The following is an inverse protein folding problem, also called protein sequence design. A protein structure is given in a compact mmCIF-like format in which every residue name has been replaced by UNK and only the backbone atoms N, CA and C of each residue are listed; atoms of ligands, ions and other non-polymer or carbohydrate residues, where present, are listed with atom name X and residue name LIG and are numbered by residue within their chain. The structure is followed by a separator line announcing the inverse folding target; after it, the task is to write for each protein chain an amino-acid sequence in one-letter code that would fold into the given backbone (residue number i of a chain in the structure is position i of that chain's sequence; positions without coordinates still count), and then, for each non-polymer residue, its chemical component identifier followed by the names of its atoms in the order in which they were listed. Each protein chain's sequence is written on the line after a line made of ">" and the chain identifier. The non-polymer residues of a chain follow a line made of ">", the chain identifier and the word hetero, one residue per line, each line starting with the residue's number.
data_IF_536155297385
#
_entry.id   IF_536155297385
#
_cell.length_a   1.000
_cell.length_b   1.000
_cell.length_c   1.000
_cell.angle_alpha   90.00
_cell.angle_beta   90.00
_cell.angle_gamma   90.00
#
_symmetry.space_group_name_H-M   'P 1'
#
loop_
_entity.id
_entity.type
_entity.pdbx_description
1 polymer ?
#
# COMPACT_ATOMS: atom_id res chain seq x y z
N UNK A 1 -26.08 -17.54 -10.20
CA UNK A 1 -25.48 -16.62 -8.89
C UNK A 1 -25.82 -17.94 -7.86
N UNK A 2 -27.46 -18.44 -7.54
CA UNK A 2 -27.64 -18.76 -6.52
C UNK A 2 -26.69 -20.36 -5.87
N UNK A 3 -26.18 -20.68 -6.93
CA UNK A 3 -25.90 -22.37 -7.09
C UNK A 3 -24.45 -22.11 -6.81
N UNK A 4 -23.60 -21.23 -7.24
CA UNK A 4 -22.51 -20.64 -6.72
C UNK A 4 -22.17 -20.23 -5.53
N UNK A 5 -23.24 -19.55 -5.02
CA UNK A 5 -23.10 -18.55 -3.54
C UNK A 5 -23.21 -20.15 -2.54
N UNK A 6 -24.77 -20.70 -2.64
CA UNK A 6 -24.34 -21.99 -1.68
C UNK A 6 -23.46 -22.66 -1.66
N UNK A 7 -22.88 -23.01 -2.74
CA UNK A 7 -21.44 -24.15 -3.03
C UNK A 7 -20.50 -23.29 -2.44
N UNK A 8 -19.70 -22.25 -2.86
CA UNK A 8 -18.56 -21.79 -2.95
C UNK A 8 -18.58 -20.70 -1.94
N UNK A 9 -19.76 -20.18 -1.55
CA UNK A 9 -20.43 -18.96 -0.87
C UNK A 9 -18.84 -19.14 0.46
N UNK A 10 -19.01 -19.86 1.11
CA UNK A 10 -17.98 -20.02 2.17
C UNK A 10 -16.22 -20.08 2.02
N UNK A 11 -15.81 -20.30 0.59
CA UNK A 11 -14.55 -20.30 -0.04
C UNK A 11 -14.78 -18.84 -0.35
N UNK A 12 -15.31 -18.19 -0.98
CA UNK A 12 -15.02 -17.38 -1.27
C UNK A 12 -15.01 -16.29 -0.46
N UNK A 13 -15.61 -16.43 0.94
CA UNK A 13 -15.56 -15.60 2.31
C UNK A 13 -14.58 -15.81 3.15
N UNK A 14 -13.97 -16.90 3.22
CA UNK A 14 -12.80 -17.49 3.61
C UNK A 14 -11.66 -16.92 2.45
N UNK A 15 -11.66 -16.60 1.47
CA UNK A 15 -10.71 -16.01 0.54
C UNK A 15 -10.59 -14.58 0.88
N UNK A 16 -12.23 -13.68 0.65
CA UNK A 16 -12.01 -12.17 1.15
C UNK A 16 -11.31 -11.78 2.68
N UNK A 17 -11.46 -13.19 3.33
CA UNK A 17 -10.59 -12.97 4.68
C UNK A 17 -9.19 -13.09 3.94
N UNK A 18 -8.92 -14.04 3.66
CA UNK A 18 -6.76 -14.05 3.13
C UNK A 18 -6.57 -12.68 2.76
N UNK A 19 -7.46 -11.86 1.36
CA UNK A 19 -7.35 -10.45 0.71
C UNK A 19 -7.05 -9.50 1.86
N UNK A 20 -8.01 -9.33 2.98
CA UNK A 20 -7.80 -8.42 3.91
C UNK A 20 -6.54 -8.20 4.78
N UNK A 21 -6.05 -10.11 5.20
CA UNK A 21 -5.11 -9.95 6.52
C UNK A 21 -3.75 -9.56 5.75
N UNK A 22 -3.61 -10.16 3.95
CA UNK A 22 -2.55 -9.82 3.44
C UNK A 22 -2.63 -8.57 2.75
N UNK A 23 -3.61 -7.34 3.16
CA UNK A 23 -3.94 -5.63 2.89
C UNK A 23 -3.67 -5.32 4.53
N UNK A 24 -3.73 -6.10 4.74
CA UNK A 24 -3.45 -5.34 6.41
C UNK A 24 -1.78 -5.65 6.64
N UNK A 25 -1.46 -7.08 6.67
CA UNK A 25 -0.07 -7.07 6.75
C UNK A 25 0.72 -6.41 5.50
N UNK A 26 0.64 -5.97 4.34
CA UNK A 26 1.53 -5.26 3.54
C UNK A 26 1.66 -3.45 3.97
N UNK A 27 0.11 -3.23 4.53
CA UNK A 27 -0.18 -1.88 5.22
C UNK A 27 0.87 -1.72 6.48
N UNK A 28 1.26 -2.89 6.94
CA UNK A 28 1.99 -2.50 8.65
C UNK A 28 3.38 -2.19 7.60
N UNK A 29 3.62 -2.65 7.12
CA UNK A 29 5.82 -2.62 6.46
C UNK A 29 5.34 -1.43 5.41
N UNK A 30 4.54 -1.03 4.83
CA UNK A 30 4.01 0.05 3.76
C UNK A 30 4.36 1.00 4.52
N UNK A 31 3.64 1.36 5.67
CA UNK A 31 3.57 2.45 6.59
C UNK A 31 5.33 2.99 7.21
N UNK A 32 6.10 1.83 7.85
CA UNK A 32 6.95 1.64 7.87
C UNK A 32 7.98 2.32 6.74
N UNK A 33 8.31 1.74 5.54
CA UNK A 33 8.96 1.97 4.62
C UNK A 33 8.48 3.12 4.10
N UNK A 34 7.23 4.09 3.90
CA UNK A 34 6.76 5.00 3.66
C UNK A 34 7.21 6.29 4.63
N UNK A 35 7.39 6.26 6.01
CA UNK A 35 7.85 6.62 6.61
C UNK A 35 9.51 7.12 6.74
N UNK A 36 10.30 6.17 6.72
CA UNK A 36 11.24 6.09 5.91
C UNK A 36 12.02 6.48 4.85
N UNK A 37 11.68 6.26 3.84
CA UNK A 37 11.82 6.80 2.96
C UNK A 37 11.33 8.28 2.81
N UNK A 38 10.17 8.51 3.19
CA UNK A 38 9.67 9.75 2.74
C UNK A 38 10.10 11.15 3.56
N UNK A 39 10.59 10.30 5.00
CA UNK A 39 11.31 11.05 5.76
C UNK A 39 12.76 11.54 5.27
N UNK A 40 13.78 10.60 4.60
CA UNK A 40 14.95 10.89 4.04
C UNK A 40 14.71 12.06 2.28
N UNK A 41 13.38 11.58 2.22
CA UNK A 41 13.44 12.42 0.94
C UNK A 41 13.27 13.90 0.87
N UNK A 42 13.17 14.29 2.39
CA UNK A 42 12.81 15.65 2.80
C UNK A 42 13.95 16.30 3.99
N UNK A 43 15.13 15.50 4.02
CA UNK A 43 16.49 15.68 5.04
C UNK A 43 16.96 16.47 4.10
N UNK A 44 18.04 17.93 4.58
CA UNK A 44 18.69 18.62 3.52
C UNK A 44 20.17 17.48 3.07
N UNK A 45 20.30 16.48 3.62
CA UNK A 45 21.68 15.70 2.95
C UNK A 45 21.15 15.09 1.21
N UNK A 46 22.12 15.59 0.52
CA UNK A 46 21.80 14.90 -1.03
C UNK A 46 21.62 13.81 -1.28
N UNK A 47 22.67 12.84 0.03
CA UNK A 47 22.43 11.58 -0.46
C UNK A 47 21.29 10.31 0.53
N UNK A 48 21.14 11.22 1.25
CA UNK A 48 19.73 10.24 1.36
C UNK A 48 18.56 10.81 0.41
N UNK A 49 18.09 12.03 0.00
CA UNK A 49 17.40 12.26 -0.91
C UNK A 49 17.64 11.44 -2.10
N UNK A 50 18.87 11.44 -2.72
CA UNK A 50 18.61 10.30 -4.06
C UNK A 50 18.64 9.23 -3.64
N UNK A 51 18.75 8.24 -2.40
CA UNK A 51 18.54 7.33 -2.00
C UNK A 51 16.85 7.15 -2.05
N UNK A 52 16.09 7.89 -1.27
CA UNK A 52 14.71 7.53 -1.32
C UNK A 52 13.76 7.95 -2.75
N UNK A 53 14.94 9.13 -3.56
CA UNK A 53 14.30 8.93 -5.29
C UNK A 53 14.31 7.65 -5.86
N UNK A 54 15.44 7.25 -5.77
CA UNK A 54 15.97 6.11 -6.66
C UNK A 54 15.14 4.97 -6.22
N UNK A 55 14.67 4.54 -4.93
CA UNK A 55 13.82 3.49 -4.83
C UNK A 55 12.43 4.36 -4.83
N UNK A 56 11.85 4.97 -4.69
CA UNK A 56 10.17 6.06 -5.55
C UNK A 56 10.38 5.64 -7.05
N UNK A 57 11.09 5.92 -7.26
CA UNK A 57 11.33 5.75 -8.81
C UNK A 57 11.74 4.28 -9.50
N UNK A 58 12.06 3.49 -8.75
CA UNK A 58 12.10 2.31 -9.39
C UNK A 58 10.70 1.33 -9.64
N UNK A 59 10.85 1.60 -7.73
CA UNK A 59 9.33 0.59 -7.07
C UNK A 59 8.04 1.33 -7.87
N UNK A 60 8.15 2.87 -8.28
CA UNK A 60 6.32 3.26 -9.01
C UNK A 60 6.97 3.03 -10.33
N UNK A 61 7.72 2.91 -10.98
CA UNK A 61 8.47 2.29 -12.37
C UNK A 61 8.27 1.46 -12.59
N UNK A 62 8.46 0.25 -11.61
CA UNK A 62 7.81 -1.18 -12.34
C UNK A 62 6.46 -1.81 -11.67
N UNK A 63 5.63 -2.22 -12.65
CA UNK A 63 4.13 -2.80 -12.85
C UNK A 63 4.20 -3.70 -11.70
N UNK A 64 3.38 -3.60 -10.41
CA UNK A 64 3.36 -3.94 -9.53
C UNK A 64 2.89 -5.93 -10.03
N UNK A 65 2.58 -6.40 -11.09
CA UNK A 65 2.60 -8.02 -11.50
C UNK A 65 3.77 -8.18 -11.03
N UNK A 66 5.17 -7.62 -12.28
CA UNK A 66 6.17 -7.87 -12.80
C UNK A 66 7.00 -7.89 -11.42
N UNK A 67 6.68 -6.86 -10.16
CA UNK A 67 7.34 -6.82 -8.73
C UNK A 67 6.98 -7.86 -8.55
N UNK A 68 5.99 -8.46 -8.26
CA UNK A 68 5.28 -9.61 -7.69
C UNK A 68 6.22 -10.90 -7.99
N UNK A 69 6.36 -10.81 -9.41
CA UNK A 69 7.12 -12.06 -9.70
C UNK A 69 8.96 -11.90 -9.83
N UNK A 70 9.46 -10.79 -9.45
CA UNK A 70 10.91 -10.52 -9.44
C UNK A 70 10.83 -10.76 -7.78
N UNK A 71 9.98 -10.46 -7.04
CA UNK A 71 10.10 -10.69 -5.36
C UNK A 71 9.95 -12.34 -4.82
N UNK A 72 9.10 -12.88 -6.17
CA UNK A 72 8.94 -14.21 -5.91
C UNK A 72 9.76 -15.22 -6.24
N UNK A 73 10.50 -14.99 -7.83
CA UNK A 73 11.21 -15.93 -8.29
C UNK A 73 12.06 -15.37 -8.34
N UNK A 74 12.45 -14.25 -8.61
CA UNK A 74 14.12 -13.59 -9.21
C UNK A 74 14.89 -13.25 -7.15
N UNK A 75 14.07 -12.65 -6.56
CA UNK A 75 15.08 -12.78 -4.72
C UNK A 75 15.95 -14.63 -4.88
N UNK A 76 14.79 -15.23 -4.63
CA UNK A 76 15.27 -16.63 -4.24
C UNK A 76 16.33 -16.65 -5.43
N UNK A 77 15.97 -16.89 -6.62
CA UNK A 77 16.78 -17.10 -8.13
C UNK A 77 18.57 -17.42 -7.65
N UNK A 78 18.25 -15.02 -7.41
CA UNK A 78 19.55 -14.48 -7.45
C UNK A 78 20.10 -14.95 -6.26
N UNK A 79 19.53 -15.45 -4.60
CA UNK A 79 20.24 -15.67 -3.42
C UNK A 79 21.18 -17.07 -3.59
N UNK A 80 20.12 -18.05 -4.07
CA UNK A 80 20.55 -19.25 -4.29
C UNK A 80 21.54 -19.38 -5.43
N UNK A 81 20.61 -19.10 -6.91
CA UNK A 81 22.00 -19.21 -7.91
C UNK A 81 23.15 -18.49 -8.08
N UNK A 82 23.19 -17.12 -8.44
CA UNK A 82 23.56 -16.05 -8.14
C UNK A 82 24.77 -15.86 -7.18
N UNK A 83 24.27 -16.15 -6.25
CA UNK A 83 24.91 -15.30 -5.03
C UNK A 83 25.48 -16.42 -4.15
N UNK A 84 24.98 -17.89 -4.48
CA UNK A 84 25.53 -18.62 -3.42
C UNK A 84 25.36 -18.81 -1.82
N UNK A 85 24.63 -17.89 -1.45
CA UNK A 85 24.52 -17.28 -0.29
C UNK A 85 22.87 -17.81 0.61
N UNK A 86 21.96 -18.11 -0.76
CA UNK A 86 20.44 -18.55 -0.31
C UNK A 86 20.25 -19.80 0.24
N UNK A 87 21.47 -20.52 1.07
CA UNK A 87 21.09 -22.25 1.28
C UNK A 87 19.68 -22.80 0.91
N UNK A 88 19.50 -22.79 -0.35
CA UNK A 88 17.94 -23.25 -0.62
C UNK A 88 16.68 -21.86 -0.01
N UNK A 89 16.97 -20.59 0.02
CA UNK A 89 15.84 -19.81 0.61
C UNK A 89 14.29 -19.51 -0.39
N UNK A 90 13.60 -19.84 0.10
CA UNK A 90 12.42 -19.56 -0.96
C UNK A 90 11.26 -18.59 -0.07
N UNK A 91 10.18 -17.91 -0.61
CA UNK A 91 9.38 -17.53 -0.46
C UNK A 91 8.07 -18.11 -0.37
N UNK A 92 7.12 -17.83 0.75
CA UNK A 92 6.07 -18.87 0.45
C UNK A 92 5.05 -17.28 0.09
N UNK A 93 4.16 -17.62 -0.60
CA UNK A 93 3.30 -16.66 -1.61
C UNK A 93 2.40 -15.07 -1.05
N UNK A 94 2.50 -15.96 0.41
CA UNK A 94 2.06 -14.70 1.43
C UNK A 94 3.08 -14.09 1.98
N UNK A 95 4.54 -13.98 2.22
CA UNK A 95 5.69 -13.16 2.37
C UNK A 95 6.04 -12.63 0.99
N UNK A 96 6.18 -13.22 -0.11
CA UNK A 96 6.26 -12.04 -1.21
C UNK A 96 5.06 -11.64 -1.51
N UNK A 97 3.83 -11.60 -1.06
CA UNK A 97 2.65 -10.83 -1.15
C UNK A 97 2.79 -9.74 -0.24
N UNK A 98 3.33 -9.80 0.75
CA UNK A 98 3.50 -8.71 1.97
C UNK A 98 4.56 -8.12 1.13
N UNK A 99 5.62 -9.01 1.08
CA UNK A 99 6.72 -7.81 0.47
C UNK A 99 6.49 -7.14 -0.81
N UNK A 100 6.31 -7.40 -1.50
CA UNK A 100 5.34 -6.96 -2.92
C UNK A 100 4.71 -5.77 -2.72
N UNK A 101 3.43 -5.78 -1.63
CA UNK A 101 2.86 -4.75 -1.65
C UNK A 101 3.41 -3.64 -0.46
N UNK A 102 4.30 -4.11 0.24
CA UNK A 102 4.80 -3.10 1.08
C UNK A 102 5.77 -2.36 0.69
N UNK A 103 7.00 -2.90 -0.95
CA UNK A 103 7.07 -2.40 -1.65
C UNK A 103 6.49 -0.90 -2.17
N UNK A 104 5.51 -1.52 -2.96
CA UNK A 104 4.72 -0.99 -3.86
C UNK A 104 3.84 0.26 -3.01
N UNK A 105 3.18 0.37 -1.82
CA UNK A 105 2.77 0.93 -1.67
C UNK A 105 3.05 1.86 -0.32
N UNK A 106 4.49 1.39 0.47
CA UNK A 106 5.53 2.28 0.55
C UNK A 106 5.92 3.60 -0.17
N UNK A 107 6.28 2.62 -1.45
CA UNK A 107 6.93 4.10 -2.67
C UNK A 107 5.94 5.57 -2.86
N UNK A 108 4.94 4.74 -2.62
CA UNK A 108 3.62 5.54 -2.61
C UNK A 108 3.23 6.65 -0.78
N UNK A 109 3.21 5.62 -0.28
CA UNK A 109 3.45 6.32 0.93
C UNK A 109 4.43 7.34 0.86
N UNK A 110 5.78 6.88 0.45
CA UNK A 110 7.26 7.56 0.69
C UNK A 110 7.01 9.34 0.14
N UNK A 111 6.22 9.14 -1.32
CA UNK A 111 5.65 10.03 -1.99
C UNK A 111 4.95 11.35 -1.31
N UNK A 112 3.82 10.50 -0.77
CA UNK A 112 2.78 11.43 -0.19
C UNK A 112 2.93 11.81 0.81
N UNK A 113 3.92 11.70 1.58
CA UNK A 113 5.11 11.93 3.03
C UNK A 113 5.70 13.55 2.60
N UNK A 114 6.48 13.08 1.08
CA UNK A 114 6.94 14.34 0.69
C UNK A 114 6.42 15.53 0.11
N UNK A 115 5.15 14.70 -0.54
CA UNK A 115 4.13 16.04 -1.15
C UNK A 115 3.40 16.45 0.01
N UNK A 116 3.42 15.86 1.12
CA UNK A 116 2.35 16.86 2.20
C UNK A 116 3.09 17.34 3.24
N UNK A 117 4.41 17.30 2.93
CA UNK A 117 5.30 18.10 3.89
C UNK A 117 5.92 19.43 3.06
N UNK A 118 6.33 19.18 1.42
CA UNK A 118 5.66 20.25 0.34
C UNK A 118 5.14 20.91 0.25
N UNK A 119 3.40 20.80 1.00
CA UNK A 119 2.62 21.17 0.49
C UNK A 119 2.14 22.31 0.98
N UNK A 120 3.00 22.62 2.96
CA UNK A 120 2.95 23.99 3.32
C UNK A 120 3.55 24.98 3.07
N UNK A 121 3.25 26.11 3.15
CA UNK A 121 3.39 27.19 2.62
C UNK A 121 4.75 27.63 3.50
N UNK A 122 6.12 28.00 2.53
CA UNK A 122 7.32 28.39 3.04
C UNK A 122 7.11 29.56 3.85
N UNK A 123 6.44 30.25 3.91
CA UNK A 123 6.29 31.47 4.46
C UNK A 123 6.23 30.79 5.95
N UNK A 124 5.40 30.00 6.34
CA UNK A 124 5.21 29.01 7.67
C UNK A 124 6.89 28.46 8.19
N UNK A 125 7.36 27.90 7.18
CA UNK A 125 9.09 27.81 7.31
C UNK A 125 9.86 29.24 7.63
N UNK A 126 9.61 30.00 6.77
CA UNK A 126 9.90 32.05 7.01
C UNK A 126 9.95 32.17 8.47
N UNK A 127 8.56 32.29 9.01
CA UNK A 127 7.52 32.94 9.81
C UNK A 127 8.64 32.27 10.63
N UNK A 128 8.96 30.90 11.20
CA UNK A 128 8.88 29.97 12.51
C UNK A 128 10.63 30.72 12.37
N UNK A 129 11.47 30.89 11.25
CA UNK A 129 12.81 31.41 11.69
C UNK A 129 12.92 32.73 12.02
N UNK A 130 12.10 33.57 11.70
CA UNK A 130 12.14 35.12 11.98
C UNK A 130 11.60 35.18 13.59
N UNK A 131 11.14 33.71 13.80
CA UNK A 131 11.18 34.03 15.54
C UNK A 131 12.03 33.36 16.21
N UNK A 132 13.14 33.33 15.72
CA UNK A 132 14.38 32.91 16.41
C UNK A 132 14.58 31.10 16.26
N UNK A 133 13.41 30.54 15.80
CA UNK A 133 13.35 29.22 16.09
C UNK A 133 14.29 28.28 15.41
N UNK A 134 15.48 27.20 15.60
CA UNK A 134 16.11 26.43 14.65
C UNK A 134 15.18 25.35 14.24
N UNK A 135 15.30 25.10 12.74
CA UNK A 135 14.84 24.27 11.50
C UNK A 135 13.61 22.94 12.18
N UNK A 136 14.70 22.16 13.21
CA UNK A 136 14.10 20.96 13.64
C UNK A 136 12.18 21.51 14.59
N UNK A 137 12.81 22.78 15.64
CA UNK A 137 11.40 23.30 16.33
C UNK A 137 10.12 23.74 15.32
N UNK A 138 10.99 24.18 14.02
CA UNK A 138 9.88 24.82 13.23
C UNK A 138 9.06 23.39 12.44
N UNK A 139 9.84 22.86 11.84
CA UNK A 139 9.33 21.63 11.56
C UNK A 139 8.71 20.81 12.06
N UNK A 140 8.96 20.51 13.75
CA UNK A 140 8.06 19.45 14.74
C UNK A 140 6.64 20.17 14.78
N UNK A 141 6.89 21.65 15.19
CA UNK A 141 5.77 22.02 15.94
C UNK A 141 4.88 22.64 15.02
N UNK A 142 5.23 23.45 13.60
CA UNK A 142 4.75 23.76 12.74
C UNK A 142 4.47 23.40 11.55
N UNK A 143 5.44 23.10 11.01
CA UNK A 143 4.85 22.08 9.16
C UNK A 143 4.54 20.40 9.72
N UNK A 144 4.87 19.57 10.24
CA UNK A 144 4.56 18.65 10.07
C UNK A 144 3.13 18.43 11.15
N UNK A 145 2.68 19.22 11.73
CA UNK A 145 1.49 18.98 12.36
C UNK A 145 0.65 19.78 10.81
N UNK A 146 0.56 20.73 9.81
CA UNK A 146 -0.23 20.94 9.20
C UNK A 146 0.30 19.96 7.97
N UNK A 147 1.59 19.48 7.57
CA UNK A 147 1.52 18.66 6.60
C UNK A 147 0.90 17.09 7.20
N UNK A 148 0.91 16.61 8.32
CA UNK A 148 0.06 15.76 8.81
C UNK A 148 -1.48 15.44 8.47
N UNK A 149 -1.94 16.60 8.37
CA UNK A 149 -3.84 16.81 8.03
C UNK A 149 -3.73 16.78 6.61
N UNK A 150 -2.71 17.54 5.99
CA UNK A 150 -2.83 17.37 4.33
C UNK A 150 -2.72 15.90 3.81
N UNK A 151 -1.91 14.68 3.95
CA UNK A 151 -1.77 13.80 4.25
C UNK A 151 -2.78 12.80 4.41
N UNK A 152 -3.51 13.28 5.25
CA UNK A 152 -4.00 11.99 6.05
C UNK A 152 -5.24 11.45 4.77
N UNK A 153 -5.61 12.25 3.89
CA UNK A 153 -6.62 11.83 2.71
C UNK A 153 -5.78 10.94 2.01
N UNK A 154 -5.09 11.43 1.42
CA UNK A 154 -4.17 10.59 0.29
C UNK A 154 -3.70 8.84 1.10
N UNK A 155 -3.12 9.46 2.23
CA UNK A 155 -3.15 7.84 2.83
C UNK A 155 -3.73 6.86 3.18
N UNK A 156 -5.64 7.36 3.26
CA UNK A 156 -6.21 6.75 3.16
C UNK A 156 -6.96 6.15 1.92
N UNK A 157 -6.82 6.81 1.01
CA UNK A 157 -6.96 6.61 -0.13
C UNK A 157 -6.05 5.56 -0.79
N UNK A 158 -4.64 5.31 -0.39
CA UNK A 158 -3.77 4.43 -0.70
C UNK A 158 -4.17 3.37 0.00
N UNK A 159 -4.51 3.18 1.11
CA UNK A 159 -5.18 1.85 1.65
C UNK A 159 -5.97 0.96 0.75
N UNK A 160 -7.16 1.62 0.73
CA UNK A 160 -8.75 1.10 -0.26
C UNK A 160 -7.57 0.76 -1.69
N UNK A 161 -6.70 1.46 -1.93
CA UNK A 161 -5.94 1.02 -3.17
C UNK A 161 -5.03 -0.39 -3.09
N UNK A 162 -4.77 -0.41 -2.07
CA UNK A 162 -3.52 -1.16 -1.73
C UNK A 162 -4.49 -2.68 -1.31
N UNK A 163 -5.94 -2.74 -1.08
CA UNK A 163 -6.63 -3.47 -1.25
C UNK A 163 -6.98 -4.20 -2.03
N UNK A 164 -7.24 -3.46 -3.39
CA UNK A 164 -7.46 -3.83 -4.16
C UNK A 164 -6.45 -4.17 -5.23
N UNK A 165 -5.35 -3.86 -5.07
CA UNK A 165 -3.63 -4.30 -5.31
C UNK A 165 -3.16 -5.69 -5.19
N UNK A 166 -3.98 -6.03 -3.67
CA UNK A 166 -3.77 -7.88 -3.40
C UNK A 166 -4.39 -8.63 -4.60
N UNK A 167 -5.53 -8.03 -5.49
CA UNK A 167 -5.56 -9.70 -6.30
C UNK A 167 -4.78 -9.23 -7.61
N UNK A 168 -3.49 -8.65 -7.79
CA UNK A 168 -2.59 -8.56 -8.58
C UNK A 168 -2.10 -10.10 -8.17
N UNK A 169 -1.64 -10.20 -6.52
CA UNK A 169 -1.09 -11.64 -6.10
C UNK A 169 -1.62 -12.96 -6.46
N UNK A 170 -2.71 -12.81 -6.86
CA UNK A 170 -3.01 -13.79 -7.57
C UNK A 170 -2.19 -14.57 -8.81
N UNK A 171 -1.12 -14.08 -9.09
CA UNK A 171 -0.58 -14.40 -10.08
C UNK A 171 0.64 -14.97 -9.67
N UNK A 172 1.27 -14.88 -8.13
CA UNK A 172 1.86 -16.16 -7.38
C UNK A 172 1.62 -16.92 -6.44
N UNK A 173 -0.04 -17.23 -7.19
CA UNK A 173 -0.40 -18.24 -6.79
C UNK A 173 -1.15 -18.01 -5.19
N UNK A 174 -0.78 -16.82 -4.89
CA UNK A 174 -1.76 -16.30 -3.34
C UNK A 174 -3.28 -16.40 -3.41
N UNK A 175 -3.80 -17.40 -2.64
CA UNK A 175 -5.60 -17.54 -2.39
C UNK A 175 -6.06 -16.89 -1.81
N UNK A 176 -6.04 -15.48 -2.56
CA UNK A 176 -7.33 -14.43 -2.16
C UNK A 176 -8.32 -14.44 -3.11
N UNK A 177 -9.21 -13.63 -3.26
CA UNK A 177 -10.42 -13.72 -3.79
C UNK A 177 -10.93 -14.00 -5.16
N UNK A 178 -9.87 -12.67 -5.68
CA UNK A 178 -9.75 -13.30 -7.12
C UNK A 178 -8.91 -14.80 -7.90
N UNK A 179 -8.02 -15.30 -7.05
CA UNK A 179 -7.68 -16.86 -6.87
C UNK A 179 -8.47 -17.84 -6.91
N UNK A 180 -9.68 -17.59 -5.30
CA UNK A 180 -10.77 -18.40 -5.29
C UNK A 180 -12.17 -18.34 -6.79
N UNK A 181 -11.73 -17.29 -7.21
CA UNK A 181 -12.81 -16.79 -8.26
C UNK A 181 -12.36 -17.50 -9.96
N UNK A 182 -11.09 -17.53 -9.53
CA UNK A 182 -10.66 -18.22 -10.79
C UNK A 182 -11.03 -19.69 -11.11
N UNK A 183 -10.41 -20.05 -9.62
CA UNK A 183 -10.70 -21.74 -9.41
C UNK A 183 -12.54 -22.20 -9.47
N UNK A 184 -13.00 -21.31 -9.00
CA UNK A 184 -14.80 -21.45 -8.82
C UNK A 184 -15.08 -21.57 -10.77
N UNK A 185 -14.60 -20.29 -11.46
CA UNK A 185 -14.67 -20.12 -12.75
C UNK A 185 -14.58 -21.38 -13.67
N UNK A 186 -13.45 -21.96 -13.67
CA UNK A 186 -12.92 -23.02 -13.67
C UNK A 186 -13.51 -24.40 -13.91
N UNK A 187 -13.74 -24.45 -12.61
CA UNK A 187 -15.13 -25.70 -12.26
C UNK A 187 -16.27 -25.41 -12.48
N UNK A 188 -17.04 -24.53 -13.04
CA UNK A 188 -18.33 -24.03 -12.81
C UNK A 188 -18.56 -23.39 -14.80
N UNK A 189 -17.31 -23.04 -15.05
CA UNK A 189 -17.60 -22.60 -16.65
C UNK A 189 -18.30 -21.38 -16.58
N UNK A 190 -19.04 -20.82 -15.80
CA UNK A 190 -19.86 -19.62 -15.65
C UNK A 190 -18.97 -18.50 -15.12
N UNK A 191 -18.77 -17.79 -15.85
CA UNK A 191 -17.74 -16.50 -16.09
C UNK A 191 -18.25 -15.82 -15.40
N UNK A 192 -19.78 -15.47 -16.00
CA UNK A 192 -20.54 -14.05 -15.98
C UNK A 192 -20.79 -14.08 -14.43
N UNK A 193 -21.45 -15.19 -14.09
CA UNK A 193 -21.66 -15.11 -12.51
C UNK A 193 -20.60 -15.04 -11.51
N UNK A 194 -19.58 -15.65 -11.24
CA UNK A 194 -18.71 -15.89 -10.47
C UNK A 194 -18.27 -14.23 -10.46
N UNK A 195 -17.72 -13.59 -11.79
CA UNK A 195 -17.46 -12.13 -11.30
C UNK A 195 -18.04 -11.42 -11.06
N UNK A 196 -19.67 -11.55 -11.49
CA UNK A 196 -20.51 -10.47 -10.87
C UNK A 196 -20.53 -10.64 -9.23
N UNK A 197 -20.46 -11.58 -8.75
CA UNK A 197 -20.40 -12.23 -7.17
C UNK A 197 -19.58 -11.23 -6.72
N UNK A 198 -17.48 -11.47 -7.12
CA UNK A 198 -16.56 -11.01 -6.65
C UNK A 198 -16.28 -9.54 -6.65
N UNK A 199 -17.29 -8.80 -7.71
CA UNK A 199 -17.29 -7.86 -8.26
C UNK A 199 -18.10 -7.05 -6.80
N UNK A 200 -19.31 -7.54 -6.82
CA UNK A 200 -19.81 -7.16 -5.57
C UNK A 200 -19.69 -7.94 -4.36
N UNK A 201 -18.65 -8.23 -3.94
CA UNK A 201 -17.76 -8.70 -2.58
C UNK A 201 -16.93 -7.50 -2.83
N UNK A 202 -16.10 -6.89 -3.57
CA UNK A 202 -15.03 -5.69 -3.22
C UNK A 202 -15.59 -4.69 -3.27
N UNK A 203 -16.87 -4.52 -4.03
CA UNK A 203 -17.27 -3.37 -4.03
C UNK A 203 -18.53 -3.02 -2.47
N UNK A 204 -18.60 -3.93 -1.75
CA UNK A 204 -18.96 -3.79 -0.26
C UNK A 204 -17.67 -3.31 0.45
N UNK A 205 -16.98 -4.31 0.40
CA UNK A 205 -15.60 -4.28 1.56
C UNK A 205 -15.38 -2.70 1.11
N UNK A 206 -14.60 -2.34 -0.49
CA UNK A 206 -14.23 -1.10 -0.37
C UNK A 206 -15.52 0.14 -0.07
N UNK A 207 -16.58 0.25 -0.21
CA UNK A 207 -17.72 1.08 -0.05
C UNK A 207 -17.65 1.00 1.86
N UNK A 208 -17.54 0.06 2.48
CA UNK A 208 -17.42 0.09 4.09
C UNK A 208 -15.78 0.84 4.03
N UNK A 209 -14.66 0.71 3.60
CA UNK A 209 -13.81 1.57 3.80
C UNK A 209 -13.76 2.65 3.61
N UNK A 210 -14.31 3.29 2.80
CA UNK A 210 -14.48 4.33 1.91
C UNK A 210 -15.56 4.84 3.21
N UNK A 211 -16.08 4.39 3.08
CA UNK A 211 -17.25 4.76 4.24
C UNK A 211 -16.43 5.36 5.84
N UNK A 212 -15.83 4.79 6.37
CA UNK A 212 -15.20 4.47 7.70
C UNK A 212 -13.75 5.85 7.10
N UNK A 213 -13.00 5.94 5.87
CA UNK A 213 -12.25 6.30 5.78
C UNK A 213 -12.68 7.89 5.56
N UNK A 214 -14.12 8.07 5.19
CA UNK A 214 -14.92 9.29 5.29
C UNK A 214 -15.27 10.33 6.79
N UNK A 215 -15.40 9.00 7.72
CA UNK A 215 -15.55 9.67 9.16
C UNK A 215 -13.94 10.14 9.88
N UNK A 216 -12.73 9.66 9.41
CA UNK A 216 -11.78 9.64 9.82
C UNK A 216 -11.16 11.16 8.97
N UNK A 217 -11.67 11.13 8.06
CA UNK A 217 -11.15 12.52 7.25
C UNK A 217 -12.08 13.96 7.68
N UNK A 218 -13.21 13.60 7.89
CA UNK A 218 -14.03 14.54 8.55
C UNK A 218 -13.38 15.16 9.84
N UNK A 219 -12.90 14.01 11.15
CA UNK A 219 -12.35 13.93 12.10
C UNK A 219 -11.36 15.27 12.10
N UNK A 220 -10.49 14.78 11.11
CA UNK A 220 -9.00 15.35 11.01
C UNK A 220 -9.22 16.80 10.43
N UNK A 221 -10.08 17.34 9.44
CA UNK A 221 -10.57 18.68 8.98
C UNK A 221 -11.60 19.53 9.57
N UNK A 222 -11.67 19.10 10.88
CA UNK A 222 -12.47 19.58 11.89
C UNK A 222 -11.19 20.54 12.21
N UNK A 223 -11.28 21.65 11.92
CA UNK A 223 -10.64 22.80 12.16
C UNK A 223 -10.16 23.82 11.23
N UNK A 224 -10.25 23.55 10.17
CA UNK A 224 -10.09 24.51 8.66
C UNK A 224 -11.09 25.27 8.44
N UNK A 225 -12.41 25.33 8.56
CA UNK A 225 -14.00 25.86 8.04
C UNK A 225 -14.13 26.86 9.26
N UNK A 226 -12.92 27.54 9.70
CA UNK A 226 -13.06 28.85 10.47
C UNK A 226 -12.45 29.96 10.01
#
# INVERSE_FOLDING_TARGET
>A
MIKIITTYGQLLLLAMGRTLLLAFLGLIFACILGMIFGLLSVVKNKACNIIAQIFVFVIRGVPMIVLAFYVFFGIPYLLNTILGIGNGFTLSALQAGVICLALNCGAYMAEIIRAGIQSVDIGQMEAGRSLGLPYWKTMRKIILPQAIRTMIPSIINQFIITVKDTSILSVIGFPELVLAAKNVQAGTFKSFETWTIVGAMYLIVITILSYLAKIVERRVNRGVKR
#
